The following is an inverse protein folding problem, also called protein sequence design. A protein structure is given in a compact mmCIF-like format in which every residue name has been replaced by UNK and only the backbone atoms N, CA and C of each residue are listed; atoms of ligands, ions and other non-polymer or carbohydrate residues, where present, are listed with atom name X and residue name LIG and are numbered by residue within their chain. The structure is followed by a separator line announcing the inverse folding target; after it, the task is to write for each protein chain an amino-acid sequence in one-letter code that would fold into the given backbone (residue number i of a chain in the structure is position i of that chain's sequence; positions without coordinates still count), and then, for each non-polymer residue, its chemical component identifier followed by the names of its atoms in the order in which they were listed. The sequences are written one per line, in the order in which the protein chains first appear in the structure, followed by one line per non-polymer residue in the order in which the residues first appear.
data_IF_443576773443
#
_entry.id   IF_443576773443
#
_cell.length_a   1.000
_cell.length_b   1.000
_cell.length_c   1.000
_cell.angle_alpha   90.00
_cell.angle_beta   90.00
_cell.angle_gamma   90.00
#
_symmetry.space_group_name_H-M   'P 1'
#
loop_
_entity.id
_entity.type
_entity.pdbx_description
1 polymer ?
#
# COMPACT_ATOMS: atom_id res chain seq x y z
N UNK A 1 -22.93 20.12 6.84
CA UNK A 1 -23.42 18.92 7.15
C UNK A 1 -22.93 18.11 5.88
N UNK A 2 -22.25 18.05 4.80
CA UNK A 2 -21.53 17.46 3.96
C UNK A 2 -20.45 17.08 4.06
N UNK A 3 -19.62 17.58 4.70
CA UNK A 3 -17.92 17.04 5.50
C UNK A 3 -18.94 15.88 6.80
N UNK A 4 -19.27 16.10 7.38
CA UNK A 4 -19.64 15.29 8.22
C UNK A 4 -20.26 13.82 7.90
N UNK A 5 -21.13 14.42 6.91
CA UNK A 5 -21.91 12.77 6.33
C UNK A 5 -20.78 12.28 5.59
N UNK A 6 -19.58 12.68 4.73
CA UNK A 6 -18.61 12.16 3.86
C UNK A 6 -17.53 11.58 5.28
N UNK A 7 -17.49 11.98 5.81
CA UNK A 7 -16.25 11.63 7.09
C UNK A 7 -17.15 10.03 7.35
N UNK A 8 -18.54 10.49 8.22
CA UNK A 8 -19.18 9.16 8.78
C UNK A 8 -19.24 7.95 7.58
N UNK A 9 -19.82 8.42 6.66
CA UNK A 9 -20.28 7.17 5.89
C UNK A 9 -18.76 6.66 5.49
N UNK A 10 -17.64 6.81 5.74
CA UNK A 10 -16.43 6.53 4.96
C UNK A 10 -16.39 6.50 3.47
N UNK A 11 -17.20 7.31 2.73
CA UNK A 11 -17.34 7.78 0.93
C UNK A 11 -17.19 8.65 0.99
N UNK A 12 -16.75 9.60 -0.63
CA UNK A 12 -16.81 10.41 -0.91
C UNK A 12 -18.01 10.78 -1.75
N UNK A 13 -18.01 12.40 -1.06
CA UNK A 13 -19.59 12.78 -1.64
C UNK A 13 -19.38 12.80 -3.01
N UNK A 14 -20.81 12.80 -3.48
CA UNK A 14 -21.12 12.43 -4.94
C UNK A 14 -20.78 13.69 -5.66
N UNK A 15 -20.09 13.69 -6.84
CA UNK A 15 -19.89 14.96 -7.84
C UNK A 15 -21.24 15.16 -8.61
N UNK A 16 -21.15 16.70 -8.68
CA UNK A 16 -22.27 16.75 -9.81
C UNK A 16 -22.98 16.65 -10.90
N UNK A 17 -21.16 15.82 -11.31
CA UNK A 17 -21.31 15.33 -12.70
C UNK A 17 -21.01 13.70 -12.86
N UNK A 18 -21.24 13.02 -13.25
CA UNK A 18 -20.51 11.36 -13.44
C UNK A 18 -19.65 11.58 -14.73
N UNK A 19 -18.07 11.57 -13.88
CA UNK A 19 -17.02 11.52 -14.57
C UNK A 19 -16.22 12.80 -14.26
N UNK A 20 -16.58 13.27 -13.53
CA UNK A 20 -15.76 14.95 -14.14
C UNK A 20 -16.59 16.11 -12.60
N UNK A 21 -15.32 16.16 -11.60
CA UNK A 21 -15.20 17.60 -10.90
C UNK A 21 -13.42 17.74 -10.66
N UNK A 22 -12.99 17.78 -11.44
CA UNK A 22 -11.26 18.17 -11.28
C UNK A 22 -11.27 19.21 -12.15
N UNK A 23 -11.74 20.94 -11.24
CA UNK A 23 -11.69 22.06 -11.46
C UNK A 23 -12.41 22.48 -12.82
N UNK A 24 -13.60 21.65 -13.22
CA UNK A 24 -14.03 22.70 -14.45
C UNK A 24 -15.80 22.70 -14.08
N UNK A 25 -16.16 22.55 -12.78
CA UNK A 25 -17.34 23.29 -12.58
C UNK A 25 -17.15 24.56 -13.12
N UNK A 26 -16.96 25.20 -14.38
CA UNK A 26 -16.55 26.65 -14.62
C UNK A 26 -18.11 27.54 -14.48
N UNK A 27 -19.12 27.03 -14.62
CA UNK A 27 -20.47 27.88 -14.22
C UNK A 27 -20.19 27.80 -12.58
N UNK A 28 -20.35 29.39 -12.32
CA UNK A 28 -20.63 29.61 -10.87
C UNK A 28 -21.73 29.18 -10.04
N UNK A 29 -22.81 29.12 -10.47
CA UNK A 29 -24.10 28.52 -10.42
C UNK A 29 -23.71 27.10 -9.87
N UNK A 30 -23.51 26.50 -10.65
CA UNK A 30 -23.02 24.99 -10.09
C UNK A 30 -21.57 24.96 -8.80
N UNK A 31 -20.55 25.57 -9.14
CA UNK A 31 -19.85 25.69 -8.07
C UNK A 31 -20.26 25.52 -6.23
N UNK A 32 -21.24 26.60 -6.52
CA UNK A 32 -21.78 26.23 -4.68
C UNK A 32 -22.77 24.69 -4.27
N UNK A 33 -23.15 24.13 -5.73
CA UNK A 33 -23.92 22.96 -5.50
C UNK A 33 -23.37 21.60 -5.27
N UNK A 34 -21.79 21.75 -6.02
CA UNK A 34 -21.52 20.22 -5.55
C UNK A 34 -20.79 20.30 -4.47
N UNK A 35 -21.63 19.00 -3.82
CA UNK A 35 -21.11 18.25 -2.39
C UNK A 35 -19.59 18.04 -2.52
N UNK A 36 -18.88 17.54 -3.48
CA UNK A 36 -17.57 17.03 -3.28
C UNK A 36 -16.57 18.19 -3.25
N UNK A 37 -16.90 19.24 -4.16
CA UNK A 37 -16.59 20.26 -3.92
C UNK A 37 -16.41 21.35 -2.75
N UNK A 38 -17.70 21.14 -1.90
CA UNK A 38 -17.72 21.28 -0.70
C UNK A 38 -17.19 20.84 0.18
N UNK A 39 -16.96 19.42 -0.11
CA UNK A 39 -16.24 18.75 1.33
C UNK A 39 -15.04 19.28 1.47
N UNK A 40 -14.26 18.98 -0.22
CA UNK A 40 -12.62 19.81 -0.49
C UNK A 40 -12.66 21.43 0.00
N UNK A 41 -13.58 22.40 -0.11
CA UNK A 41 -13.44 23.91 0.51
C UNK A 41 -13.57 23.20 2.40
N UNK A 42 -14.44 22.56 2.67
CA UNK A 42 -14.49 22.46 4.47
C UNK A 42 -13.15 21.33 4.92
N UNK A 43 -12.51 21.15 4.23
CA UNK A 43 -10.82 20.57 4.27
C UNK A 43 -9.96 22.07 3.92
N UNK A 44 -10.13 22.46 3.28
CA UNK A 44 -9.45 24.20 2.75
C UNK A 44 -9.82 25.18 3.91
N UNK A 45 -10.72 25.28 4.56
CA UNK A 45 -11.16 25.95 6.04
C UNK A 45 -10.34 25.22 7.01
N UNK A 46 -9.73 24.07 6.78
CA UNK A 46 -9.39 23.65 8.04
C UNK A 46 -10.01 22.48 9.26
N UNK A 47 -11.00 22.35 8.83
CA UNK A 47 -12.27 21.01 9.07
C UNK A 47 -11.04 19.90 9.60
N UNK A 48 -11.04 19.75 10.35
CA UNK A 48 -10.25 17.74 10.78
C UNK A 48 -11.16 16.62 10.59
N UNK A 49 -10.67 15.82 10.11
CA UNK A 49 -11.43 14.02 9.99
C UNK A 49 -10.84 13.58 11.42
N UNK A 50 -10.02 14.38 11.63
CA UNK A 50 -9.61 13.50 13.10
C UNK A 50 -10.74 13.91 14.07
N UNK A 51 -10.99 14.83 14.29
CA UNK A 51 -12.26 15.17 15.46
C UNK A 51 -13.69 14.23 15.15
N UNK A 52 -13.69 13.54 14.50
CA UNK A 52 -14.69 12.39 14.26
C UNK A 52 -14.72 11.51 15.17
N UNK A 53 -15.79 10.28 16.25
CA UNK A 53 -15.87 9.56 16.54
C UNK A 53 -15.37 8.56 16.07
N UNK A 54 -15.55 8.71 14.88
CA UNK A 54 -15.47 6.92 14.18
C UNK A 54 -13.67 6.58 14.15
N UNK A 55 -12.57 7.90 14.43
CA UNK A 55 -11.61 7.74 14.20
C UNK A 55 -10.89 7.91 16.05
N UNK A 56 -11.65 8.32 16.89
CA UNK A 56 -10.77 8.25 18.44
C UNK A 56 -11.00 6.72 18.78
N UNK A 57 -11.73 5.62 17.97
CA UNK A 57 -11.50 4.02 18.79
C UNK A 57 -10.47 3.94 17.71
N UNK A 58 -9.20 3.98 18.47
CA UNK A 58 -7.99 3.29 17.54
C UNK A 58 -8.01 1.79 17.65
N UNK A 59 -8.63 1.04 18.71
CA UNK A 59 -8.73 -0.29 18.85
C UNK A 59 -9.68 -0.72 17.34
N UNK A 60 -10.70 -0.11 16.44
CA UNK A 60 -11.23 0.17 15.94
C UNK A 60 -10.62 0.01 14.37
N UNK A 61 -9.80 0.85 14.26
CA UNK A 61 -8.95 1.31 13.46
C UNK A 61 -7.87 -0.38 12.96
N UNK A 62 -7.23 -0.48 14.17
CA UNK A 62 -6.42 -1.45 14.06
C UNK A 62 -7.52 -3.11 13.34
N UNK A 63 -8.35 -3.21 14.24
CA UNK A 63 -9.17 -4.48 13.59
C UNK A 63 -9.83 -4.11 11.75
N UNK A 64 -10.31 -3.10 11.72
CA UNK A 64 -10.37 -2.70 10.53
C UNK A 64 -9.28 -2.60 9.13
N UNK A 65 -7.66 -2.74 9.70
CA UNK A 65 -6.36 -2.61 8.84
C UNK A 65 -6.60 -4.88 8.92
N UNK A 66 -7.11 -5.39 10.02
CA UNK A 66 -6.64 -6.86 10.04
C UNK A 66 -7.14 -7.45 9.66
N UNK A 67 -7.95 -7.23 9.41
CA UNK A 67 -9.64 -7.62 8.63
C UNK A 67 -8.91 -7.72 7.20
N UNK A 68 -8.84 -6.42 6.96
CA UNK A 68 -8.41 -5.95 5.43
C UNK A 68 -6.88 -7.08 4.90
N UNK A 69 -6.19 -7.09 5.92
CA UNK A 69 -5.19 -7.77 5.36
C UNK A 69 -5.39 -9.49 5.63
N UNK A 70 -6.40 -9.84 6.33
CA UNK A 70 -6.47 -11.04 6.39
C UNK A 70 -7.55 -11.74 5.35
N UNK A 71 -8.14 -10.90 4.37
CA UNK A 71 -8.75 -11.26 3.40
C UNK A 71 -7.65 -10.86 2.13
N UNK A 72 -6.77 -10.18 2.44
CA UNK A 72 -5.68 -9.91 1.10
C UNK A 72 -5.19 -11.51 0.80
N UNK A 73 -4.61 -11.73 2.62
CA UNK A 73 -3.70 -13.17 2.96
C UNK A 73 -4.61 -14.41 2.37
N UNK A 74 -6.03 -14.05 2.40
CA UNK A 74 -6.87 -15.81 2.08
C UNK A 74 -6.95 -15.23 0.56
N UNK A 75 -6.88 -14.54 -0.12
CA UNK A 75 -6.57 -14.21 -1.25
C UNK A 75 -5.52 -14.71 -2.24
N UNK A 76 -3.86 -14.38 -1.10
CA UNK A 76 -2.97 -14.70 -1.90
C UNK A 76 -3.03 -16.22 -2.35
N UNK A 77 -3.32 -16.74 -0.53
CA UNK A 77 -2.68 -18.35 -0.51
C UNK A 77 -3.24 -19.10 -1.21
N UNK A 78 -5.12 -18.82 -1.66
CA UNK A 78 -6.10 -19.56 -2.76
C UNK A 78 -6.29 -19.65 -3.76
N UNK A 79 -5.88 -18.22 -4.45
CA UNK A 79 -5.83 -17.85 -5.84
C UNK A 79 -4.79 -17.37 -6.46
N UNK A 80 -4.84 -17.39 -8.07
CA UNK A 80 -3.72 -16.58 -8.90
C UNK A 80 -4.58 -16.02 -9.70
N UNK A 81 -3.77 -14.47 -10.63
CA UNK A 81 -4.16 -13.88 -11.72
C UNK A 81 -3.78 -14.74 -12.77
N UNK A 82 -4.29 -15.12 -13.98
CA UNK A 82 -4.28 -15.79 -15.08
C UNK A 82 -3.76 -15.44 -15.98
N UNK A 83 -3.89 -13.64 -16.15
CA UNK A 83 -3.45 -12.95 -17.28
C UNK A 83 -2.06 -11.99 -17.03
N UNK A 84 -1.54 -11.82 -18.01
CA UNK A 84 0.14 -10.52 -17.47
C UNK A 84 -1.07 -9.25 -17.99
N UNK A 85 -1.18 -8.98 -16.84
CA UNK A 85 -1.85 -8.14 -16.20
C UNK A 85 -0.51 -6.67 -16.12
N UNK A 86 -0.81 -5.22 -17.21
CA UNK A 86 -0.74 -4.14 -16.69
C UNK A 86 -1.24 -3.35 -15.47
N UNK A 87 -0.79 -2.11 -14.43
CA UNK A 87 -1.03 -1.64 -13.29
C UNK A 87 -2.54 -1.12 -14.07
N UNK A 88 -2.76 -0.67 -14.94
CA UNK A 88 -4.42 -0.19 -15.57
C UNK A 88 -5.03 -1.23 -15.89
N UNK A 89 -4.79 -2.66 -16.24
CA UNK A 89 -5.34 -3.40 -16.71
C UNK A 89 -6.30 -4.25 -15.28
N UNK A 90 -4.83 -4.10 -13.80
CA UNK A 90 -5.29 -4.54 -12.57
C UNK A 90 -6.41 -4.08 -11.81
N UNK A 91 -6.97 -2.41 -12.36
CA UNK A 91 -7.61 -1.88 -11.69
C UNK A 91 -9.08 -1.84 -11.90
N UNK A 92 -9.43 -2.50 -13.10
CA UNK A 92 -10.60 -2.95 -13.92
C UNK A 92 -11.15 -4.40 -13.03
N UNK A 93 -11.93 -4.42 -12.59
CA UNK A 93 -12.53 -5.90 -11.97
C UNK A 93 -13.08 -6.59 -12.99
N UNK A 94 -13.43 -6.08 -13.90
CA UNK A 94 -13.66 -6.90 -15.41
C UNK A 94 -12.33 -7.90 -15.92
N UNK A 95 -11.47 -7.06 -16.26
CA UNK A 95 -10.01 -7.38 -16.63
C UNK A 95 -9.31 -8.76 -15.55
N UNK A 96 -9.50 -8.57 -14.53
CA UNK A 96 -8.83 -9.56 -13.29
C UNK A 96 -9.58 -10.82 -13.11
N UNK A 97 -9.04 -12.09 -13.76
CA UNK A 97 -9.68 -13.06 -13.69
C UNK A 97 -8.86 -13.72 -12.61
N UNK A 98 -9.93 -14.13 -11.01
CA UNK A 98 -8.89 -14.57 -10.08
C UNK A 98 -9.22 -15.99 -10.26
N UNK A 99 -8.43 -16.99 -10.07
CA UNK A 99 -8.64 -18.85 -10.71
C UNK A 99 -8.03 -19.39 -9.10
N UNK A 100 -8.86 -20.55 -8.41
CA UNK A 100 -7.99 -20.96 -7.64
C UNK A 100 -7.04 -21.99 -7.70
N UNK A 101 -6.65 -21.87 -6.63
CA UNK A 101 -4.97 -22.24 -6.88
C UNK A 101 -5.33 -23.79 -6.82
N UNK A 102 -4.32 -24.69 -7.79
CA UNK A 102 -4.64 -26.54 -7.65
C UNK A 102 -3.48 -27.16 -6.94
N UNK A 103 -4.14 -27.90 -6.24
CA UNK A 103 -2.02 -28.57 -5.32
C UNK A 103 -1.60 -28.85 -6.05
N UNK A 104 -1.24 -29.28 -7.17
CA UNK A 104 -0.38 -30.18 -7.84
C UNK A 104 0.40 -28.73 -9.30
N UNK A 105 0.02 -27.87 -9.28
CA UNK A 105 0.20 -26.23 -10.08
C UNK A 105 1.76 -25.76 -9.37
N UNK A 106 2.88 -25.90 -9.68
CA UNK A 106 3.85 -24.94 -9.23
C UNK A 106 3.94 -23.50 -9.70
N UNK A 107 3.79 -22.78 -9.23
CA UNK A 107 3.55 -21.31 -9.66
C UNK A 107 4.86 -20.66 -9.26
N UNK A 108 5.27 -20.14 -10.66
CA UNK A 108 6.38 -18.90 -10.81
C UNK A 108 6.38 -17.94 -9.81
N UNK A 109 7.76 -17.85 -9.60
CA UNK A 109 8.11 -15.78 -9.02
C UNK A 109 7.19 -15.06 -9.64
N UNK A 110 6.85 -14.86 -10.95
CA UNK A 110 6.07 -14.22 -11.84
C UNK A 110 4.43 -14.62 -11.57
N UNK A 111 4.36 -15.70 -11.17
CA UNK A 111 2.33 -15.86 -10.64
C UNK A 111 2.23 -14.98 -9.03
N UNK A 112 3.35 -15.69 -8.44
CA UNK A 112 3.38 -14.91 -7.14
C UNK A 112 3.56 -13.38 -7.27
N UNK A 113 4.19 -12.70 -7.56
CA UNK A 113 4.07 -11.07 -7.93
C UNK A 113 2.84 -11.01 -8.74
N UNK A 114 2.49 -11.56 -9.22
CA UNK A 114 0.67 -10.94 -9.63
C UNK A 114 -0.09 -10.90 -9.04
N UNK A 115 -0.30 -11.84 -8.03
CA UNK A 115 -1.09 -12.24 -6.91
C UNK A 115 -0.81 -11.39 -5.66
N UNK A 116 0.44 -11.08 -5.85
CA UNK A 116 1.04 -10.19 -4.45
C UNK A 116 0.38 -8.12 -4.69
N UNK A 117 0.85 -8.46 -5.89
CA UNK A 117 0.26 -6.61 -6.25
C UNK A 117 -1.22 -6.77 -6.58
N UNK A 118 -1.65 -7.59 -6.81
CA UNK A 118 -3.41 -7.69 -6.97
C UNK A 118 -3.67 -7.55 -5.68
N UNK A 119 -3.40 -8.50 -4.97
CA UNK A 119 -4.05 -8.57 -3.29
C UNK A 119 -3.68 -7.13 -2.65
N UNK A 120 -2.22 -6.46 -2.87
CA UNK A 120 -1.81 -5.13 -2.84
C UNK A 120 -2.64 -4.00 -2.77
N UNK A 121 -2.78 -3.56 -4.30
CA UNK A 121 -3.87 -3.19 -4.61
C UNK A 121 -4.84 -3.04 -3.99
N UNK A 122 -5.68 -4.09 -3.93
CA UNK A 122 -7.48 -4.97 -3.23
C UNK A 122 -6.85 -4.31 -2.10
N UNK A 123 -6.26 -4.24 -0.74
CA UNK A 123 -5.80 -3.64 0.43
C UNK A 123 -5.64 -1.97 0.47
N UNK A 124 -4.99 -1.06 -0.85
CA UNK A 124 -4.69 -0.14 -1.00
C UNK A 124 -6.33 0.62 -1.17
N UNK A 125 -6.86 0.07 -2.13
CA UNK A 125 -7.92 0.79 -2.66
C UNK A 125 -9.58 0.82 -1.11
N UNK A 126 -9.35 0.17 -0.28
CA UNK A 126 -10.11 -0.32 0.65
C UNK A 126 -9.73 1.31 1.34
N UNK A 127 -8.91 1.49 1.70
CA UNK A 127 -8.14 2.58 3.06
C UNK A 127 -9.34 3.99 2.71
N UNK A 128 -9.42 4.15 3.72
CA UNK A 128 -10.40 5.33 3.87
C UNK A 128 -10.09 6.05 3.19
N UNK A 129 -8.79 6.78 3.04
CA UNK A 129 -8.36 8.44 2.47
C UNK A 129 -8.12 8.29 0.84
N UNK A 130 -7.78 6.67 0.66
CA UNK A 130 -7.77 6.54 -0.85
C UNK A 130 -9.38 6.81 -1.52
N UNK A 131 -10.40 6.06 -0.99
CA UNK A 131 -12.01 6.85 -1.42
C UNK A 131 -12.41 8.21 -1.28
N UNK A 132 -11.56 8.83 -0.29
CA UNK A 132 -11.79 10.05 -0.25
C UNK A 132 -11.33 11.13 -1.46
N UNK A 133 -10.49 10.58 -1.75
CA UNK A 133 -9.74 11.32 -3.48
C UNK A 133 -10.28 11.28 -4.83
N UNK A 134 -9.65 12.01 -5.61
CA UNK A 134 -10.79 12.29 -6.53
C UNK A 134 -10.04 10.48 -7.88
N UNK A 135 -10.18 10.72 -8.61
CA UNK A 135 -10.58 8.88 -9.86
C UNK A 135 -8.47 9.22 -10.55
N UNK A 136 -8.18 10.58 -10.32
CA UNK A 136 -6.82 10.43 -10.83
C UNK A 136 -5.98 10.49 -9.86
N UNK A 137 -6.12 11.59 -8.52
CA UNK A 137 -5.09 11.39 -7.44
C UNK A 137 -5.19 9.99 -6.61
N UNK A 138 -5.91 9.59 -6.93
CA UNK A 138 -6.11 7.98 -6.35
C UNK A 138 -5.43 6.75 -7.23
N UNK A 139 -5.74 7.08 -8.69
CA UNK A 139 -4.60 6.09 -9.60
C UNK A 139 -3.66 6.27 -9.59
N UNK A 140 -2.99 7.87 -9.30
CA UNK A 140 -2.13 7.77 -9.59
C UNK A 140 -0.98 7.94 -7.80
N UNK A 141 -1.26 7.53 -6.66
CA UNK A 141 -0.95 7.07 -5.63
C UNK A 141 -0.74 5.69 -5.75
N UNK A 142 -2.09 4.88 -6.19
CA UNK A 142 -1.84 3.98 -6.33
C UNK A 142 -1.05 2.93 -7.11
N UNK A 143 -0.77 3.70 -8.17
CA UNK A 143 0.39 3.13 -9.63
C UNK A 143 1.69 3.88 -9.00
N UNK A 144 2.19 4.77 -7.75
CA UNK A 144 3.26 5.02 -7.23
C UNK A 144 3.99 4.25 -6.37
N UNK A 145 2.89 3.39 -5.45
CA UNK A 145 2.74 2.45 -4.26
C UNK A 145 2.57 1.73 -4.62
N UNK A 146 1.86 0.98 -4.93
CA UNK A 146 1.98 -0.28 -5.19
C UNK A 146 2.77 -1.23 -4.69
N UNK A 147 3.41 -1.41 -5.81
CA UNK A 147 4.75 -1.94 -5.91
C UNK A 147 5.78 -2.42 -4.94
N UNK A 148 5.80 -0.90 -4.08
CA UNK A 148 6.74 -0.90 -3.03
C UNK A 148 5.70 -1.78 -1.71
N UNK A 149 4.72 -1.41 -1.55
CA UNK A 149 3.99 -1.73 -0.57
C UNK A 149 3.86 -3.33 -0.83
N UNK A 150 3.83 -4.39 -2.02
CA UNK A 150 3.89 -5.47 -2.17
C UNK A 150 5.16 -5.99 -2.00
N UNK A 151 6.61 -5.38 -1.82
CA UNK A 151 7.46 -5.79 -1.06
C UNK A 151 7.44 -5.50 0.33
N UNK A 152 6.81 -4.68 0.54
CA UNK A 152 6.67 -4.40 2.44
C UNK A 152 5.40 -5.86 2.81
N UNK A 153 4.78 -5.96 2.28
CA UNK A 153 3.66 -7.16 2.58
C UNK A 153 4.53 -8.29 2.14
N UNK A 154 5.15 -8.59 1.06
CA UNK A 154 6.32 -9.79 0.95
C UNK A 154 6.95 -10.21 2.14
N UNK A 155 7.66 -9.23 2.40
CA UNK A 155 8.43 -8.86 3.94
C UNK A 155 7.90 -9.31 5.03
N UNK A 156 6.36 -9.36 5.83
CA UNK A 156 5.97 -9.01 6.10
C UNK A 156 5.41 -10.55 6.44
N UNK A 157 5.08 -11.07 5.27
CA UNK A 157 4.45 -12.02 5.08
C UNK A 157 5.75 -13.35 5.52
N UNK A 158 6.64 -13.25 4.96
CA UNK A 158 7.54 -14.34 4.98
C UNK A 158 8.41 -14.28 6.72
N UNK A 159 8.38 -12.88 6.98
CA UNK A 159 8.57 -12.58 8.72
C UNK A 159 7.68 -13.47 9.67
N UNK A 160 6.42 -13.40 9.55
CA UNK A 160 4.67 -14.01 10.22
C UNK A 160 5.17 -15.49 9.92
N UNK A 161 5.73 -16.06 8.88
CA UNK A 161 5.91 -17.37 8.37
C UNK A 161 7.36 -18.27 8.63
N UNK A 162 7.87 -17.30 10.35
CA UNK A 162 9.15 -17.73 10.14
C UNK A 162 10.23 -17.72 9.47
N UNK A 163 10.18 -17.01 8.16
CA UNK A 163 11.40 -16.90 7.05
C UNK A 163 12.83 -16.13 7.92
N UNK A 164 13.74 -16.15 7.26
CA UNK A 164 15.00 -15.83 7.58
C UNK A 164 14.85 -14.38 6.33
N UNK A 165 14.36 -14.65 5.29
CA UNK A 165 14.71 -13.89 4.11
C UNK A 165 12.92 -14.13 3.65
N UNK A 166 12.91 -13.33 2.51
CA UNK A 166 11.94 -12.35 1.93
C UNK A 166 11.60 -14.17 0.43
N UNK A 167 10.75 -14.96 0.81
CA UNK A 167 10.37 -15.82 -0.12
C UNK A 167 9.05 -16.16 -0.52
N UNK A 168 8.62 -16.72 -1.24
CA UNK A 168 7.01 -17.00 -1.90
C UNK A 168 7.02 -18.38 -1.35
N UNK A 169 5.61 -18.88 -1.23
CA UNK A 169 5.31 -20.29 -0.99
C UNK A 169 5.57 -21.07 -1.59
N UNK A 170 6.21 -22.44 -0.78
CA UNK A 170 6.79 -23.29 -1.88
C UNK A 170 8.30 -23.55 -1.90
N UNK A 171 8.85 -22.43 -1.12
CA UNK A 171 10.42 -21.84 -1.27
C UNK A 171 10.58 -21.34 -2.72
N UNK A 172 9.68 -20.49 -3.75
CA UNK A 172 10.20 -20.07 -4.61
C UNK A 172 10.67 -19.16 -4.22
N UNK A 173 11.88 -18.61 -4.83
CA UNK A 173 12.55 -17.08 -4.70
C UNK A 173 12.09 -15.95 -5.19
N UNK A 174 12.26 -14.99 -4.30
CA UNK A 174 11.49 -13.55 -4.98
C UNK A 174 11.93 -12.74 -6.36
N UNK A 175 13.15 -13.24 -6.85
CA UNK A 175 13.74 -13.26 -8.15
C UNK A 175 12.82 -14.40 -8.80
N UNK A 176 13.07 -13.94 -10.50
CA UNK A 176 12.43 -14.80 -11.17
C UNK A 176 13.76 -15.62 -11.90
N UNK A 177 13.60 -16.96 -12.33
CA UNK A 177 14.61 -17.54 -12.55
C UNK A 177 15.65 -16.89 -13.53
N UNK A 178 15.53 -16.32 -14.34
CA UNK A 178 16.54 -15.33 -15.26
C UNK A 178 17.55 -14.66 -14.23
N UNK A 179 17.27 -14.29 -12.94
CA UNK A 179 18.26 -13.57 -12.20
C UNK A 179 19.30 -15.03 -11.67
N UNK A 180 20.10 -15.40 -11.95
CA UNK A 180 21.10 -16.40 -12.53
C UNK A 180 22.55 -15.87 -11.38
N UNK A 181 22.96 -16.73 -10.80
CA UNK A 181 24.34 -16.39 -10.26
C UNK A 181 25.81 -15.24 -10.47
N UNK A 182 24.61 -14.97 -11.82
CA UNK A 182 25.81 -13.93 -12.27
C UNK A 182 25.68 -11.98 -11.61
N UNK A 183 24.10 -12.40 -11.29
CA UNK A 183 24.34 -10.89 -9.79
C UNK A 183 24.52 -10.77 -8.48
N UNK A 184 25.24 -9.67 -8.18
CA UNK A 184 26.03 -9.49 -7.02
C UNK A 184 24.97 -10.27 -6.06
N UNK A 185 25.74 -11.25 -5.36
CA UNK A 185 24.80 -12.34 -4.17
C UNK A 185 24.71 -10.70 -2.69
N UNK A 186 25.64 -9.79 -2.45
CA UNK A 186 25.63 -9.23 -1.38
C UNK A 186 24.34 -8.46 -1.93
N UNK A 187 23.64 -7.66 -3.32
CA UNK A 187 22.93 -7.15 -3.47
C UNK A 187 21.69 -7.76 -3.04
N UNK A 188 21.27 -9.02 -3.86
CA UNK A 188 20.35 -10.16 -3.61
C UNK A 188 20.06 -10.25 -2.27
N UNK A 189 20.96 -10.40 -1.32
CA UNK A 189 20.86 -10.53 -0.02
C UNK A 189 20.11 -9.63 0.68
N UNK A 190 20.85 -8.35 0.33
CA UNK A 190 20.17 -6.75 0.90
C UNK A 190 19.02 -6.37 0.85
N UNK A 191 18.23 -7.09 -0.81
CA UNK A 191 16.86 -6.94 -0.73
C UNK A 191 16.25 -7.62 0.25
N UNK A 192 16.31 -8.95 -0.36
CA UNK A 192 15.73 -10.58 0.39
C UNK A 192 15.81 -10.41 1.80
N UNK A 193 16.96 -9.70 2.78
CA UNK A 193 17.01 -9.89 4.33
C UNK A 193 17.23 -8.50 4.90
N UNK A 194 17.19 -7.26 4.24
CA UNK A 194 17.31 -6.17 5.15
C UNK A 194 16.07 -6.01 5.76
N UNK A 195 14.45 -6.02 5.32
CA UNK A 195 13.73 -5.73 5.83
C UNK A 195 12.90 -6.91 6.98
N UNK A 196 12.99 -8.24 6.76
CA UNK A 196 12.78 -9.33 7.60
C UNK A 196 13.99 -8.77 8.68
N UNK A 197 14.81 -9.29 9.12
CA UNK A 197 16.26 -9.14 9.65
C UNK A 197 16.41 -7.97 10.63
N UNK A 198 15.36 -6.55 10.15
CA UNK A 198 14.82 -5.79 11.03
C UNK A 198 13.42 -5.95 12.06
N UNK A 199 12.42 -6.57 11.17
CA UNK A 199 11.54 -7.54 11.28
C UNK A 199 11.75 -7.98 12.67
N UNK A 200 12.56 -9.12 12.39
CA UNK A 200 13.51 -9.95 13.69
C UNK A 200 14.00 -9.57 14.54
N UNK A 201 14.62 -8.80 14.52
CA UNK A 201 15.22 -7.64 15.72
C UNK A 201 14.46 -7.60 16.15
N UNK A 202 13.37 -6.52 15.55
CA UNK A 202 12.27 -5.43 16.45
C UNK A 202 10.77 -6.49 17.19
N UNK A 203 11.18 -7.67 16.64
CA UNK A 203 9.82 -8.47 17.20
C UNK A 203 8.28 -7.75 16.67
N UNK A 204 8.32 -7.77 15.46
CA UNK A 204 7.42 -6.62 14.99
C UNK A 204 6.14 -7.72 15.09
N UNK A 205 4.86 -6.87 16.03
CA UNK A 205 3.61 -7.57 15.80
C UNK A 205 2.67 -7.48 15.07
N UNK A 206 1.58 -8.29 14.30
CA UNK A 206 0.83 -7.67 13.48
C UNK A 206 0.43 -6.27 13.41
N UNK A 207 -0.10 -5.94 14.45
CA UNK A 207 -0.85 -4.76 14.51
C UNK A 207 0.34 -3.34 13.67
N UNK A 208 1.22 -3.51 14.43
CA UNK A 208 2.80 -2.67 14.34
C UNK A 208 2.88 -2.43 12.89
N UNK A 209 2.95 -3.76 12.17
CA UNK A 209 3.66 -4.02 11.26
C UNK A 209 2.23 -3.08 10.08
N UNK A 210 0.84 -3.56 10.39
CA UNK A 210 0.05 -2.74 9.35
C UNK A 210 0.17 -1.54 9.62
N UNK A 211 0.22 -0.89 10.72
CA UNK A 211 0.38 0.72 10.99
C UNK A 211 1.59 1.43 10.98
N UNK A 212 2.59 0.37 10.45
CA UNK A 212 3.96 1.12 9.94
C UNK A 212 3.28 0.93 8.14
N UNK A 213 2.62 -0.03 7.67
CA UNK A 213 2.46 0.03 6.02
C UNK A 213 1.54 1.31 5.61
N UNK A 214 0.89 1.41 6.36
CA UNK A 214 -0.35 2.58 6.32
C UNK A 214 0.28 3.71 6.56
N UNK A 215 1.23 3.99 7.39
CA UNK A 215 1.94 5.12 8.07
C UNK A 215 2.90 5.59 6.58
N UNK A 216 3.40 4.37 6.32
CA UNK A 216 4.59 4.94 4.74
C UNK A 216 3.66 5.10 3.60
N UNK A 217 2.74 4.43 3.38
CA UNK A 217 1.51 4.59 2.24
C UNK A 217 0.84 5.89 2.15
N UNK A 218 0.63 6.42 3.59
CA UNK A 218 0.34 8.08 3.39
C UNK A 218 1.43 9.13 3.03
N UNK A 219 2.52 8.59 3.80
CA UNK A 219 3.42 9.41 3.43
C UNK A 219 4.04 9.39 2.53
N UNK A 220 4.14 8.55 1.54
CA UNK A 220 4.63 8.65 -0.23
C UNK A 220 3.49 9.49 -0.73
N UNK A 221 2.27 8.92 -0.37
CA UNK A 221 0.98 9.40 -1.44
C UNK A 221 0.98 11.02 -0.93
N UNK A 222 1.27 11.84 0.41
CA UNK A 222 1.59 12.62 0.41
C UNK A 222 2.08 13.33 -0.29
N UNK A 223 3.23 13.26 -1.02
CA UNK A 223 4.44 13.77 -1.97
C UNK A 223 4.03 13.67 -3.24
N UNK A 224 2.51 13.02 -3.75
CA UNK A 224 2.58 12.99 -4.94
C UNK A 224 1.32 13.83 -5.41
N UNK A 225 0.30 14.43 -4.62
CA UNK A 225 -0.70 14.71 -4.96
C UNK A 225 -0.84 16.57 -4.75
N UNK A 226 -1.66 16.78 -4.79
CA UNK A 226 -2.26 18.65 -5.41
C UNK A 226 -2.32 18.60 -3.47
N UNK A 227 -2.54 20.07 -3.34
CA UNK A 227 -2.86 21.00 -1.66
C UNK A 227 -4.00 19.97 -1.05
N UNK A 228 -5.30 20.37 -1.86
CA UNK A 228 -6.34 19.35 -0.74
C UNK A 228 -6.38 18.26 -0.88
N UNK A 229 -5.86 17.46 -1.28
CA UNK A 229 -5.66 15.92 -0.99
C UNK A 229 -4.87 15.21 0.08
N UNK A 230 -3.44 16.43 -0.19
CA UNK A 230 -2.69 16.48 0.86
C UNK A 230 -3.03 16.49 1.90
N UNK A 231 -3.66 17.26 2.55
CA UNK A 231 -4.69 17.67 3.49
C UNK A 231 -5.26 16.63 3.79
N UNK A 232 -5.94 15.70 3.43
CA UNK A 232 -6.53 14.76 3.28
C UNK A 232 -5.56 13.56 4.11
N UNK A 233 -4.60 13.40 3.20
CA UNK A 233 -4.00 12.37 3.76
C UNK A 233 -2.78 12.41 5.17
N UNK A 234 -2.42 13.94 4.85
CA UNK A 234 -1.63 14.37 6.41
C UNK A 234 -2.70 14.16 7.96
N UNK A 235 -3.92 14.39 7.50
CA UNK A 235 -5.18 13.95 8.36
C UNK A 235 -5.39 12.37 8.73
N UNK A 236 -5.15 12.08 8.13
CA UNK A 236 -5.02 10.43 8.26
C UNK A 236 -3.59 9.98 8.25
N UNK A 237 -3.08 9.90 8.01
CA UNK A 237 -1.22 10.19 8.60
C UNK A 237 -0.92 10.23 10.32
N UNK A 238 -1.72 11.49 10.78
CA UNK A 238 -1.64 11.82 11.95
C UNK A 238 -2.86 10.39 12.54
N UNK A 239 -3.88 10.23 12.13
CA UNK A 239 -4.73 8.88 12.75
C UNK A 239 -4.17 7.78 13.23
N UNK A 240 -3.32 7.03 11.94
CA UNK A 240 -2.25 6.21 12.41
C UNK A 240 -1.04 6.38 12.76
N UNK A 241 -0.45 7.43 13.05
CA UNK A 241 0.73 7.85 13.84
C UNK A 241 0.17 7.96 15.03
N UNK A 242 -0.76 8.49 15.78
CA UNK A 242 -1.43 8.74 17.13
C UNK A 242 -1.59 7.11 17.51
N UNK A 243 -2.23 6.17 16.89
CA UNK A 243 -2.64 5.17 16.78
C UNK A 243 -1.53 3.76 17.14
N UNK A 244 -0.32 4.06 16.75
CA UNK A 244 0.96 3.33 16.54
C UNK A 244 1.54 3.99 18.22
N UNK A 245 1.58 5.03 17.98
CA UNK A 245 2.28 6.04 19.65
C UNK A 245 1.35 5.35 20.78
N UNK A 246 0.01 5.22 20.42
CA UNK A 246 -0.73 4.73 22.00
C UNK A 246 -0.24 3.19 21.80
N UNK A 247 -0.31 2.38 20.64
CA UNK A 247 -0.33 0.86 20.85
C UNK A 247 1.08 0.48 21.19
N UNK A 248 2.45 1.19 20.92
CA UNK A 248 3.27 0.84 21.63
C UNK A 248 3.99 1.72 22.75
N UNK A 249 2.61 2.23 23.67
CA UNK A 249 2.82 3.03 24.88
C UNK A 249 2.14 2.10 25.79
N UNK A 250 0.93 1.09 25.07
CA UNK A 250 0.27 0.32 25.52
C UNK A 250 1.15 -0.76 26.21
N UNK A 251 2.02 -1.31 25.16
CA UNK A 251 2.44 -2.50 25.28
C UNK A 251 4.08 -2.54 25.59
N UNK A 252 4.64 -1.86 25.35
CA UNK A 252 5.65 -1.49 25.96
C UNK A 252 6.31 -0.47 27.26
N UNK A 253 5.16 0.12 27.68
CA UNK A 253 4.77 1.11 28.39
C UNK A 253 6.61 2.14 28.32
N UNK A 254 6.86 2.30 29.49
CA UNK A 254 8.39 2.88 29.61
C UNK A 254 9.31 2.78 28.49
N UNK A 255 9.38 2.01 27.29
CA UNK A 255 9.98 1.65 26.39
C UNK A 255 9.50 2.07 24.74
N UNK A 256 7.83 2.55 25.17
CA UNK A 256 7.27 2.74 24.31
C UNK A 256 7.30 3.80 23.12
N UNK A 257 7.51 4.96 23.54
CA UNK A 257 8.55 5.71 22.57
C UNK A 257 9.33 5.52 21.77
N UNK A 258 10.84 4.85 22.38
CA UNK A 258 11.96 4.18 21.43
C UNK A 258 11.38 2.94 20.42
N UNK A 259 9.87 2.46 21.13
CA UNK A 259 9.32 1.55 20.25
C UNK A 259 9.41 2.03 19.18
N UNK A 260 8.26 3.02 19.15
CA UNK A 260 7.43 4.18 18.10
C UNK A 260 8.69 4.53 17.10
N UNK A 261 9.63 5.12 17.56
CA UNK A 261 10.38 5.74 16.96
C UNK A 261 11.28 4.40 16.24
N UNK A 262 11.39 3.26 16.74
CA UNK A 262 12.17 2.19 16.03
C UNK A 262 11.02 1.49 14.70
N UNK A 263 9.64 1.96 14.93
CA UNK A 263 8.77 1.18 13.90
C UNK A 263 9.25 2.54 12.66
N UNK A 264 8.70 3.11 12.95
CA UNK A 264 8.69 4.74 12.03
C UNK A 264 10.39 5.40 11.15
N UNK A 265 11.44 4.55 11.97
CA UNK A 265 12.76 4.59 11.04
C UNK A 265 12.52 3.52 10.29
N UNK A 266 12.07 2.09 10.35
CA UNK A 266 11.91 1.41 9.14
C UNK A 266 11.26 2.00 8.19
N UNK A 267 10.83 2.92 7.27
CA UNK A 267 10.48 3.87 6.19
C UNK A 267 11.38 4.16 5.48
N UNK A 268 13.36 3.93 6.16
CA UNK A 268 14.29 4.79 5.73
C UNK A 268 14.67 2.67 5.09
N UNK A 269 14.47 1.74 5.55
CA UNK A 269 14.98 0.41 5.32
C UNK A 269 14.00 0.24 4.41
N UNK A 270 12.98 0.34 4.02
CA UNK A 270 12.15 0.66 2.77
C UNK A 270 12.32 0.90 1.85
N UNK A 271 12.74 2.38 1.66
CA UNK A 271 13.84 3.19 0.69
C UNK A 271 14.93 2.40 0.38
N UNK A 272 15.58 1.82 0.78
CA UNK A 272 16.59 1.75 0.62
C UNK A 272 16.88 0.21 0.16
N UNK A 273 15.74 -0.60 0.45
CA UNK A 273 15.45 -1.99 -0.50
C UNK A 273 15.09 -1.27 -1.51
N UNK A 274 13.67 -0.47 -1.70
CA UNK A 274 13.68 0.00 -3.28
C UNK A 274 14.46 0.34 -3.86
N UNK A 275 15.44 1.28 -3.54
CA UNK A 275 16.88 1.54 -4.38
C UNK A 275 17.52 0.25 -4.64
N UNK A 276 18.11 -0.47 -3.85
CA UNK A 276 18.53 -1.77 -4.41
C UNK A 276 18.19 -2.65 -5.02
N UNK A 277 16.66 -2.50 -5.26
CA UNK A 277 15.65 -2.94 -6.34
C UNK A 277 15.46 -2.58 -7.77
N UNK A 278 15.90 -1.25 -7.76
CA UNK A 278 15.89 -0.40 -8.53
C UNK A 278 17.10 -0.49 -9.43
N UNK A 279 18.28 -1.08 -8.65
CA UNK A 279 19.65 -1.12 -9.13
C UNK A 279 19.55 -2.60 -9.46
N UNK A 280 18.83 -3.43 -9.10
CA UNK A 280 19.08 -5.06 -9.61
C UNK A 280 18.24 -4.92 -10.77
N UNK A 281 17.15 -4.16 -10.77
CA UNK A 281 16.13 -3.70 -12.45
C UNK A 281 17.30 -3.29 -13.37
N UNK A 282 17.80 -2.22 -13.33
CA UNK A 282 18.77 -1.75 -14.37
C UNK A 282 19.94 -2.70 -14.39
N UNK A 283 20.29 -3.30 -13.48
CA UNK A 283 21.57 -4.40 -14.05
C UNK A 283 20.73 -5.30 -14.86
N UNK A 284 19.66 -5.78 -14.75
CA UNK A 284 18.91 -6.62 -15.10
C UNK A 284 18.58 -6.18 -16.81
N UNK A 285 18.05 -5.20 -16.76
CA UNK A 285 17.82 -4.30 -18.27
C UNK A 285 19.50 -4.39 -19.34
N UNK A 286 20.47 -3.95 -18.63
CA UNK A 286 21.89 -4.35 -19.44
C UNK A 286 22.71 -5.17 -19.78
N UNK A 287 22.05 -6.81 -18.83
CA UNK A 287 22.12 -8.03 -19.29
C UNK A 287 21.55 -8.73 -19.70
N UNK A 288 20.00 -8.34 -19.88
CA UNK A 288 19.19 -9.35 -20.42
C UNK A 288 18.02 -8.21 -21.08
N UNK A 289 18.71 -7.38 -22.41
CA UNK A 289 18.08 -6.79 -22.96
C UNK A 289 16.78 -7.08 -23.75
N UNK A 290 16.45 -8.54 -23.71
CA UNK A 290 15.95 -8.81 -24.95
C UNK A 290 14.66 -10.15 -24.32
N UNK A 291 14.92 -9.64 -23.05
CA UNK A 291 14.21 -10.77 -22.19
C UNK A 291 12.87 -9.85 -22.12
N UNK A 292 11.50 -10.46 -22.03
CA UNK A 292 10.21 -9.77 -22.11
C UNK A 292 10.31 -9.96 -20.77
N UNK A 293 10.26 -8.61 -19.69
CA UNK A 293 9.73 -8.87 -18.67
C UNK A 293 8.12 -8.37 -18.58
N UNK A 294 7.46 -8.94 -17.13
CA UNK A 294 6.09 -8.51 -17.18
C UNK A 294 5.51 -7.07 -17.20
N UNK A 295 4.32 -7.10 -17.55
CA UNK A 295 3.70 -5.71 -17.77
C UNK A 295 3.91 -5.07 -17.03
N UNK A 296 3.55 -5.74 -15.59
CA UNK A 296 3.51 -4.67 -14.21
C UNK A 296 4.66 -4.47 -13.49
N UNK A 297 5.73 -5.47 -14.00
CA UNK A 297 7.56 -5.21 -13.43
C UNK A 297 7.86 -3.82 -13.63
N UNK A 298 7.64 -4.11 -15.54
CA UNK A 298 8.37 -2.95 -16.11
C UNK A 298 7.48 -1.43 -15.55
N UNK A 299 6.23 -0.97 -15.36
CA UNK A 299 5.64 -0.08 -15.11
C UNK A 299 6.12 0.49 -13.83
N UNK A 300 6.44 -0.21 -12.80
CA UNK A 300 6.44 -0.15 -11.45
C UNK A 300 7.99 0.32 -10.86
N UNK A 301 9.42 0.05 -11.80
CA UNK A 301 10.72 0.56 -11.13
C UNK A 301 11.27 1.75 -12.32
#
# INVERSE_FOLDING_TARGET
MVFRRAVNSKKPPKSCNPGECPQRCLIAEFKQKCPRRKFYECINANMRIASFDIYSNKFKLIQDLMSSDAERQKIFYTCHVTADLNFEEMLDPKLVKLCKKEMDVVFTSHDWVAIEAFTTLEFMKRIHFVKMLNADEANLILKHSFFTLSIVFMAGRSYFDKKEFMVFPGKVDVFPEEISDQYPLDLLNRIRCRLISKFIELRITTEEFLLMVITYFCQISSMLVGSSAKRIIEEYLSIYLSTLGINCNFRFQKHGRIRYLNIIFLSQLIEKTIEDLAQLFTLFQLNQPTLPLRKLVKESL
#
